data_IF_880955890468
#
_entry.id   IF_880955890468
#
_cell.length_a   1.000
_cell.length_b   1.000
_cell.length_c   1.000
_cell.angle_alpha   90.00
_cell.angle_beta   90.00
_cell.angle_gamma   90.00
#
_symmetry.space_group_name_H-M   'P 1'
#
loop_
_entity.id
_entity.type
_entity.pdbx_description
1 polymer ?
#
# COMPACT_ATOMS: atom_id res chain seq x y z
N UNK A 1 20.54 11.89 -16.76
CA UNK A 1 20.12 12.91 -16.02
C UNK A 1 18.71 13.41 -16.13
N UNK A 2 18.34 13.75 -17.39
CA UNK A 2 17.30 14.83 -18.26
C UNK A 2 15.75 13.23 -17.60
N UNK A 3 16.05 11.95 -18.48
CA UNK A 3 15.19 11.11 -18.09
C UNK A 3 14.67 10.50 -16.63
N UNK A 4 15.80 10.34 -16.03
CA UNK A 4 15.52 10.12 -14.32
C UNK A 4 14.88 11.21 -13.50
N UNK A 5 15.46 13.16 -14.00
CA UNK A 5 14.59 13.76 -12.89
C UNK A 5 12.72 13.69 -13.83
N UNK A 6 12.61 13.63 -15.30
CA UNK A 6 11.21 12.88 -15.99
C UNK A 6 10.53 12.31 -14.93
N UNK A 7 11.40 10.90 -14.51
CA UNK A 7 10.82 9.78 -13.51
C UNK A 7 10.35 10.44 -12.35
N UNK A 8 11.14 11.31 -11.53
CA UNK A 8 10.96 12.07 -9.94
C UNK A 8 9.66 12.47 -10.19
N UNK A 9 9.27 13.47 -11.45
CA UNK A 9 7.93 14.35 -11.48
C UNK A 9 6.98 13.42 -11.69
N UNK A 10 7.47 12.48 -12.78
CA UNK A 10 5.98 11.08 -13.07
C UNK A 10 5.69 10.55 -11.36
N UNK A 11 6.56 10.01 -10.73
CA UNK A 11 6.23 9.34 -9.04
C UNK A 11 5.90 10.51 -8.64
N UNK A 12 6.18 11.69 -8.44
CA UNK A 12 5.02 12.97 -8.03
C UNK A 12 3.64 12.80 -8.48
N UNK A 13 3.61 12.45 -9.08
CA UNK A 13 1.84 12.70 -9.78
C UNK A 13 1.47 11.70 -8.57
N UNK A 14 1.77 10.65 -7.86
CA UNK A 14 1.10 9.90 -7.66
C UNK A 14 0.34 10.57 -6.18
N UNK A 15 0.85 11.75 -5.30
CA UNK A 15 0.17 13.00 -4.33
C UNK A 15 -1.07 13.64 -5.33
N UNK A 16 -1.11 13.40 -6.62
CA UNK A 16 -2.56 13.93 -7.28
C UNK A 16 -3.23 12.85 -7.65
N UNK A 17 -2.83 11.71 -7.95
CA UNK A 17 -3.91 10.67 -8.23
C UNK A 17 -4.68 10.15 -6.34
N UNK A 18 -5.85 10.24 -6.71
CA UNK A 18 -6.80 10.22 -5.84
C UNK A 18 -6.73 8.23 -5.54
N UNK A 19 -7.10 7.71 -4.09
CA UNK A 19 -7.22 6.37 -4.52
C UNK A 19 -8.52 5.86 -4.45
N UNK A 20 -9.36 5.65 -5.72
CA UNK A 20 -10.44 5.60 -6.19
C UNK A 20 -11.73 5.20 -5.45
N UNK A 21 -11.09 3.71 -4.80
CA UNK A 21 -11.91 3.51 -3.92
C UNK A 21 -12.58 4.45 -2.56
N UNK A 22 -12.16 5.17 -2.07
CA UNK A 22 -13.02 5.88 -1.49
C UNK A 22 -14.22 6.45 -1.87
N UNK A 23 -13.93 6.90 -2.77
CA UNK A 23 -15.49 7.22 -3.58
C UNK A 23 -16.65 6.80 -3.63
N UNK A 24 -16.49 5.15 -3.60
CA UNK A 24 -17.49 4.28 -3.22
C UNK A 24 -17.73 3.99 -1.35
N UNK A 25 -16.45 4.07 -0.75
CA UNK A 25 -16.91 3.51 0.29
C UNK A 25 -17.98 5.57 1.11
N UNK A 26 -17.67 6.40 0.86
CA UNK A 26 -18.63 8.01 1.23
C UNK A 26 -18.10 8.75 2.01
N UNK A 27 -16.59 8.35 2.27
CA UNK A 27 -15.87 9.36 3.58
C UNK A 27 -14.26 8.40 3.46
N UNK A 28 -13.57 9.36 4.12
CA UNK A 28 -12.12 9.11 4.23
C UNK A 28 -11.19 9.99 2.35
N UNK A 29 -10.30 10.31 2.16
CA UNK A 29 -9.52 10.13 1.13
C UNK A 29 -8.01 9.97 1.49
N UNK A 30 -7.54 9.69 0.21
CA UNK A 30 -5.84 8.58 0.49
C UNK A 30 -5.59 9.49 -1.00
N UNK A 31 -4.45 9.81 -0.81
CA UNK A 31 -3.60 9.68 -2.14
C UNK A 31 -3.17 8.34 -2.51
N UNK A 32 -2.56 8.12 -4.00
CA UNK A 32 -1.76 7.01 -4.20
C UNK A 32 -0.33 6.93 -3.22
N UNK A 33 0.49 8.57 -3.04
CA UNK A 33 1.67 8.49 -2.92
C UNK A 33 1.38 8.10 -0.85
N UNK A 34 0.27 8.76 -0.11
CA UNK A 34 0.26 8.49 1.02
C UNK A 34 0.05 6.90 1.44
N UNK A 35 -0.77 6.19 0.68
CA UNK A 35 -0.96 4.53 0.59
C UNK A 35 -0.17 3.70 0.08
N UNK A 36 0.95 4.18 -0.71
CA UNK A 36 2.29 3.71 -0.74
C UNK A 36 3.34 4.10 0.34
N UNK A 37 3.58 5.13 0.89
CA UNK A 37 4.50 5.23 2.29
C UNK A 37 4.00 4.48 3.49
N UNK A 38 2.69 4.25 3.44
CA UNK A 38 1.80 3.38 4.51
C UNK A 38 2.04 1.87 4.30
N UNK A 39 2.08 1.49 3.11
CA UNK A 39 2.67 0.06 2.40
C UNK A 39 3.87 -0.51 2.50
N UNK A 40 4.60 0.81 2.27
CA UNK A 40 5.96 0.51 2.27
C UNK A 40 6.77 0.65 3.98
N UNK A 41 5.99 1.44 4.42
CA UNK A 41 6.14 1.37 6.70
C UNK A 41 6.12 0.26 6.62
N UNK A 42 4.67 -0.56 6.38
CA UNK A 42 4.07 -1.93 7.00
C UNK A 42 5.14 -2.89 6.75
N UNK A 43 5.80 -2.87 5.41
CA UNK A 43 6.75 -3.63 4.48
C UNK A 43 8.05 -3.58 5.42
N UNK A 44 8.49 -2.61 5.83
CA UNK A 44 9.92 -1.88 6.47
C UNK A 44 9.54 -3.21 8.10
N UNK A 45 8.20 -3.21 9.08
CA UNK A 45 8.04 -3.73 9.64
C UNK A 45 7.96 -5.13 9.62
N UNK A 46 7.70 -5.36 8.69
CA UNK A 46 7.59 -7.24 8.02
C UNK A 46 8.93 -7.98 7.77
N UNK A 47 10.03 -6.80 7.57
CA UNK A 47 11.56 -7.05 7.38
C UNK A 47 11.85 -7.30 8.70
N UNK A 48 11.39 -6.82 10.09
CA UNK A 48 11.96 -7.29 11.34
C UNK A 48 11.49 -8.35 11.86
N UNK A 49 10.31 -8.89 11.02
CA UNK A 49 9.27 -9.63 11.74
C UNK A 49 9.41 -11.30 10.96
N UNK A 50 10.22 -11.10 9.81
CA UNK A 50 10.49 -12.24 9.23
C UNK A 50 11.62 -12.45 8.76
N UNK A 51 12.55 -13.80 9.10
CA UNK A 51 13.97 -13.91 9.42
C UNK A 51 14.06 -14.15 7.89
N UNK A 52 14.99 -13.83 7.31
CA UNK A 52 15.90 -14.20 5.55
C UNK A 52 15.53 -13.92 4.73
N UNK A 53 14.30 -12.85 5.06
CA UNK A 53 13.74 -11.96 3.73
C UNK A 53 14.64 -10.86 2.95
N UNK A 54 14.65 -11.02 2.14
CA UNK A 54 15.14 -9.82 0.99
C UNK A 54 14.38 -8.27 1.61
N UNK A 55 14.96 -7.58 2.52
CA UNK A 55 14.84 -6.51 3.20
C UNK A 55 14.62 -5.50 1.89
N UNK A 56 15.48 -5.59 1.17
CA UNK A 56 15.57 -4.55 0.11
C UNK A 56 14.61 -4.47 -0.74
N UNK A 57 14.37 -5.86 -1.43
CA UNK A 57 13.35 -6.23 -2.44
C UNK A 57 11.60 -6.04 -1.90
N UNK A 58 11.89 -6.26 -0.43
CA UNK A 58 10.10 -6.30 0.12
C UNK A 58 9.74 -4.83 -0.03
N UNK A 59 10.62 -3.86 0.45
CA UNK A 59 10.83 -2.74 0.31
C UNK A 59 10.22 -1.85 -0.53
N UNK A 60 11.34 -2.47 -1.97
CA UNK A 60 11.31 -1.85 -3.36
C UNK A 60 9.82 -2.43 -3.71
N UNK A 61 9.34 -3.48 -3.82
CA UNK A 61 8.21 -3.85 -4.30
C UNK A 61 6.71 -3.04 -3.67
N UNK A 62 7.30 -2.67 -2.58
CA UNK A 62 6.00 -2.00 -1.97
C UNK A 62 6.37 -0.73 -2.25
N UNK A 63 7.37 0.25 -2.41
CA UNK A 63 7.86 1.41 -2.94
C UNK A 63 7.48 1.64 -4.53
N UNK A 64 7.07 0.65 -5.31
CA UNK A 64 7.33 1.08 -6.79
C UNK A 64 5.65 0.13 -7.47
N UNK A 65 4.91 -0.63 -6.59
CA UNK A 65 3.76 -1.21 -6.77
C UNK A 65 2.69 -0.47 -7.36
N UNK A 66 2.35 0.66 -6.99
CA UNK A 66 1.26 1.96 -7.76
C UNK A 66 2.17 2.69 -8.07
N UNK A 67 3.16 2.99 -8.84
CA UNK A 67 3.69 3.95 -9.79
C UNK A 67 3.39 3.97 -11.03
N UNK A 68 2.85 2.79 -11.59
CA UNK A 68 2.46 3.04 -12.45
C UNK A 68 0.71 4.15 -13.33
N UNK A 69 0.35 3.88 -12.07
CA UNK A 69 -0.65 4.60 -11.28
C UNK A 69 -1.23 6.17 -12.00
N UNK A 70 0.77 6.69 -12.07
CA UNK A 70 0.62 8.17 -12.31
C UNK A 70 0.50 8.49 -13.82
N UNK A 71 0.14 7.39 -14.55
CA UNK A 71 -0.45 7.50 -15.79
C UNK A 71 -1.99 6.86 -16.20
N UNK A 72 -2.03 5.88 -15.76
CA UNK A 72 -3.35 5.13 -15.57
C UNK A 72 -4.84 5.71 -14.81
N UNK A 73 -4.24 5.79 -13.57
CA UNK A 73 -5.25 6.04 -12.39
C UNK A 73 -5.37 5.32 -11.30
N UNK A 74 -5.58 4.93 -10.47
CA UNK A 74 -6.36 4.33 -9.06
C UNK A 74 -7.51 4.14 -10.20
N UNK A 75 -7.47 2.63 -10.06
CA UNK A 75 -8.96 1.58 -11.04
C UNK A 75 -9.19 1.14 -9.69
N UNK A 76 -10.46 1.17 -9.10
CA UNK A 76 -11.19 0.36 -8.45
C UNK A 76 -11.83 -0.39 -8.96
N UNK A 77 -12.09 -1.23 -7.83
CA UNK A 77 -13.15 -2.93 -8.53
C UNK A 77 -14.21 -2.33 -9.40
N UNK A 78 -15.12 -1.52 -9.16
CA UNK A 78 -16.08 -1.24 -10.27
C UNK A 78 -15.79 -0.54 -11.84
N UNK A 79 -14.87 0.28 -11.10
CA UNK A 79 -13.69 0.76 -12.87
C UNK A 79 -13.57 -0.39 -13.66
N UNK A 80 -12.62 -1.74 -12.74
CA UNK A 80 -12.50 -2.43 -13.13
C UNK A 80 -12.90 -3.60 -14.02
N UNK A 81 -14.33 -3.05 -14.09
CA UNK A 81 -15.60 -4.05 -14.72
C UNK A 81 -15.59 -3.55 -15.82
N UNK A 82 -15.47 -1.98 -16.11
CA UNK A 82 -15.62 -1.98 -17.85
C UNK A 82 -14.17 -0.83 -18.38
N UNK A 83 -13.18 -0.86 -17.80
CA UNK A 83 -11.84 0.11 -17.67
C UNK A 83 -10.84 -0.95 -17.74
N UNK A 84 -9.98 -0.69 -19.49
CA UNK A 84 -8.91 -2.27 -19.57
C UNK A 84 -8.12 -1.32 -19.46
N UNK A 85 -6.67 -1.12 -18.75
CA UNK A 85 -5.52 0.11 -18.51
C UNK A 85 -4.60 -0.94 -19.18
N UNK A 86 -3.99 -0.66 -20.26
CA UNK A 86 -2.47 -0.92 -20.60
C UNK A 86 -1.37 -0.97 -19.79
N UNK A 87 -1.51 -1.19 -18.93
CA UNK A 87 -0.55 -1.24 -17.72
C UNK A 87 1.00 -1.52 -18.19
N UNK A 88 1.04 -3.01 -19.17
CA UNK A 88 2.23 -3.12 -19.26
C UNK A 88 2.94 -1.84 -20.34
N UNK A 89 2.09 -1.58 -21.07
CA UNK A 89 2.56 -0.43 -21.81
C UNK A 89 2.96 0.76 -21.04
N UNK A 90 2.41 1.26 -20.17
CA UNK A 90 2.55 2.33 -19.15
C UNK A 90 4.07 2.37 -18.45
N UNK A 91 4.25 0.94 -17.86
CA UNK A 91 5.44 0.38 -17.28
C UNK A 91 6.53 0.31 -18.47
N UNK A 92 6.46 0.24 -19.73
CA UNK A 92 7.39 -0.06 -20.77
C UNK A 92 7.64 1.35 -21.08
N UNK A 93 6.37 2.52 -20.85
CA UNK A 93 6.95 3.63 -21.62
C UNK A 93 7.87 4.55 -20.30
N UNK A 94 7.13 4.17 -19.21
CA UNK A 94 8.00 4.79 -18.11
C UNK A 94 9.41 4.46 -17.88
N UNK A 95 9.91 3.04 -17.83
CA UNK A 95 11.06 3.03 -17.81
C UNK A 95 12.43 3.44 -19.13
N UNK A 96 11.93 3.74 -20.03
CA UNK A 96 12.33 3.30 -21.25
C UNK A 96 13.30 4.91 -21.27
N UNK A 97 14.44 4.40 -21.31
CA UNK A 97 15.95 5.27 -21.52
C UNK A 97 16.31 5.35 -19.96
N UNK A 98 15.94 4.65 -18.86
CA UNK A 98 16.28 5.06 -17.89
C UNK A 98 17.60 3.41 -17.81
N UNK A 99 18.64 4.05 -16.98
CA UNK A 99 19.77 2.97 -17.14
C UNK A 99 19.65 1.76 -16.00
N UNK A 100 18.50 1.84 -15.15
CA UNK A 100 17.76 0.54 -14.27
C UNK A 100 16.50 0.66 -14.88
N UNK A 101 15.82 0.98 -15.90
CA UNK A 101 14.54 0.94 -16.56
C UNK A 101 14.10 -0.95 -15.75
N UNK A 102 14.99 -1.80 -16.60
CA UNK A 102 14.63 -2.94 -16.39
C UNK A 102 14.48 -3.27 -15.38
N UNK A 103 15.32 -3.05 -14.33
CA UNK A 103 14.75 -3.38 -12.78
C UNK A 103 14.12 -3.30 -12.39
N UNK A 104 13.57 -1.72 -12.95
CA UNK A 104 12.27 -1.01 -12.06
C UNK A 104 10.83 -2.03 -12.55
N UNK A 105 11.25 -2.17 -13.70
CA UNK A 105 10.27 -3.30 -14.80
C UNK A 105 9.98 -4.67 -13.87
N UNK A 106 10.97 -4.99 -13.56
CA UNK A 106 11.36 -6.37 -12.88
C UNK A 106 10.61 -6.68 -11.44
N UNK A 107 10.70 -5.60 -11.00
CA UNK A 107 9.64 -5.10 -9.87
C UNK A 107 8.32 -4.85 -9.84
N UNK A 108 8.25 -4.19 -10.63
CA UNK A 108 6.47 -4.06 -10.69
C UNK A 108 5.65 -5.27 -11.53
N UNK A 109 6.71 -6.21 -12.34
CA UNK A 109 5.91 -7.11 -12.67
C UNK A 109 6.20 -8.44 -11.99
N UNK A 110 6.80 -8.76 -10.72
CA UNK A 110 7.08 -8.91 -9.88
C UNK A 110 5.99 -9.28 -8.42
N UNK A 111 5.77 -7.98 -8.26
CA UNK A 111 4.66 -7.76 -7.20
C UNK A 111 3.56 -8.39 -7.74
N UNK A 112 3.32 -7.38 -9.16
CA UNK A 112 1.68 -8.41 -10.08
C UNK A 112 1.71 -9.80 -10.17
N UNK A 113 2.54 -10.32 -10.51
CA UNK A 113 3.06 -11.69 -10.25
C UNK A 113 2.53 -12.39 -9.07
N UNK A 114 3.04 -12.08 -7.67
CA UNK A 114 2.82 -12.04 -6.39
C UNK A 114 2.97 -13.54 -5.76
N UNK A 115 4.30 -14.06 -6.66
CA UNK A 115 4.56 -16.11 -6.65
C UNK A 115 5.90 -15.59 -5.92
N UNK A 116 6.70 -15.13 -5.54
CA UNK A 116 7.68 -14.83 -4.12
C UNK A 116 7.13 -14.42 -3.45
N UNK A 117 8.17 -14.62 -2.48
CA UNK A 117 8.10 -14.36 -0.75
C UNK A 117 7.48 -12.93 -0.70
N UNK A 118 8.76 -11.92 -0.73
CA UNK A 118 8.61 -10.68 -0.88
C UNK A 118 7.09 -10.08 -1.76
N UNK A 119 6.71 -10.82 -2.84
CA UNK A 119 5.87 -10.49 -3.44
C UNK A 119 4.11 -10.26 -2.47
N UNK A 120 4.33 -11.43 -1.98
CA UNK A 120 3.03 -11.69 -1.24
C UNK A 120 3.08 -11.31 -0.29
N UNK A 121 4.37 -11.16 0.62
CA UNK A 121 4.26 -10.09 2.13
C UNK A 121 3.87 -8.62 1.29
N UNK A 122 4.61 -8.57 0.39
CA UNK A 122 4.18 -6.85 -0.26
C UNK A 122 2.94 -6.78 -0.22
N UNK A 123 1.95 -7.42 -0.73
CA UNK A 123 0.66 -7.26 -1.37
C UNK A 123 -0.11 -7.53 0.16
N UNK A 124 0.61 -8.22 1.02
CA UNK A 124 -0.09 -8.36 2.81
C UNK A 124 0.10 -6.61 2.95
N UNK A 125 1.01 -6.16 3.10
CA UNK A 125 1.74 -4.82 3.33
C UNK A 125 0.79 -3.48 2.71
N UNK A 126 0.26 -3.80 1.31
CA UNK A 126 -0.98 -3.40 0.26
C UNK A 126 -1.92 -3.39 1.04
N UNK A 127 -2.56 -4.42 1.56
CA UNK A 127 -4.46 -4.77 2.30
C UNK A 127 -4.03 -4.41 3.87
N UNK A 128 -2.72 -4.22 4.35
CA UNK A 128 -2.88 -3.80 5.71
C UNK A 128 -2.82 -2.33 5.92
N UNK A 129 -2.40 -1.54 4.68
CA UNK A 129 -2.58 -0.15 4.49
C UNK A 129 -3.87 0.02 4.64
N UNK A 130 -4.62 -0.57 3.66
CA UNK A 130 -6.44 0.05 3.44
C UNK A 130 -6.72 -0.71 4.71
N UNK A 131 -6.45 -2.02 5.67
CA UNK A 131 -7.22 -2.39 6.85
C UNK A 131 -7.00 -1.19 8.15
N UNK A 132 -5.87 -0.81 8.06
CA UNK A 132 -5.41 0.69 8.41
C UNK A 132 -6.55 1.64 8.97
N UNK A 133 -6.63 2.35 7.47
CA UNK A 133 -7.86 3.23 6.90
C UNK A 133 -9.40 2.97 7.14
N UNK A 134 -9.80 1.73 6.72
CA UNK A 134 -11.08 1.10 7.14
C UNK A 134 -11.76 1.26 9.07
N UNK A 135 -10.13 0.59 9.66
CA UNK A 135 -10.60 0.68 10.58
C UNK A 135 -10.38 2.06 11.69
N UNK A 136 -9.46 3.04 11.25
CA UNK A 136 -9.72 4.41 11.50
C UNK A 136 -11.11 4.78 11.48
N UNK A 137 -11.81 5.35 10.14
CA UNK A 137 -13.13 5.02 9.65
C UNK A 137 -13.97 4.54 10.46
N UNK A 138 -14.41 3.07 10.65
CA UNK A 138 -14.97 2.63 12.04
C UNK A 138 -14.56 3.15 13.02
N UNK A 139 -13.85 3.27 13.77
CA UNK A 139 -13.58 3.87 15.10
C UNK A 139 -14.16 5.50 15.52
N UNK A 140 -14.17 6.01 14.75
CA UNK A 140 -14.90 7.13 14.22
C UNK A 140 -16.31 7.13 14.28
N UNK A 141 -16.69 6.34 14.08
CA UNK A 141 -18.18 6.02 14.15
C UNK A 141 -18.74 5.50 12.85
N UNK A 142 -17.83 5.64 11.48
CA UNK A 142 -18.31 5.70 9.94
C UNK A 142 -18.82 4.01 9.93
N UNK A 143 -19.50 3.43 9.88
CA UNK A 143 -19.94 2.08 9.69
C UNK A 143 -19.54 1.41 8.22
N UNK A 144 -19.76 2.05 7.15
CA UNK A 144 -19.41 1.10 5.92
C UNK A 144 -17.91 0.74 5.92
N UNK A 145 -16.82 0.78 6.78
CA UNK A 145 -16.01 -0.28 6.97
C UNK A 145 -16.50 -1.64 7.04
N UNK A 146 -17.52 -1.83 7.81
CA UNK A 146 -17.45 -3.16 8.73
C UNK A 146 -18.07 -4.05 7.64
N UNK A 147 -18.43 -3.81 6.65
CA UNK A 147 -18.68 -4.67 5.23
C UNK A 147 -17.65 -5.19 4.59
N UNK A 148 -16.49 -3.82 4.38
CA UNK A 148 -15.48 -4.06 3.57
C UNK A 148 -13.92 -4.99 4.05
N UNK A 149 -14.11 -4.40 5.64
CA UNK A 149 -12.61 -5.24 6.37
C UNK A 149 -12.78 -6.63 6.17
N UNK A 150 -14.02 -7.35 6.31
CA UNK A 150 -13.89 -9.04 6.32
C UNK A 150 -12.80 -9.26 4.80
N UNK A 151 -13.63 -8.94 3.56
CA UNK A 151 -13.15 -9.05 2.18
C UNK A 151 -11.98 -8.24 2.32
N UNK A 152 -11.15 -7.54 2.96
CA UNK A 152 -9.86 -7.44 2.78
C UNK A 152 -9.33 -8.31 3.57
N UNK A 153 -9.27 -8.86 4.93
CA UNK A 153 -8.33 -9.63 5.84
C UNK A 153 -9.15 -11.18 4.97
N UNK A 154 -9.55 -11.34 4.05
CA UNK A 154 -9.45 -12.60 3.68
C UNK A 154 -8.66 -13.03 2.16
N UNK A 155 -7.63 -11.15 1.59
CA UNK A 155 -6.82 -11.34 1.06
C UNK A 155 -5.85 -11.65 1.43
N UNK A 156 -5.44 -11.47 2.86
CA UNK A 156 -3.94 -11.66 3.37
C UNK A 156 -3.68 -13.22 2.81
N UNK A 157 -2.39 -13.17 2.33
CA UNK A 157 -1.70 -14.55 1.86
C UNK A 157 -0.72 -15.05 3.15
N UNK A 158 0.05 -14.54 3.56
CA UNK A 158 0.93 -14.70 4.16
C UNK A 158 0.80 -14.98 6.19
N UNK A 159 1.25 -15.68 7.60
CA UNK A 159 1.05 -15.85 8.24
C UNK A 159 1.10 -14.78 8.98
N UNK A 160 2.84 -13.65 8.63
CA UNK A 160 2.94 -12.83 9.22
C UNK A 160 1.75 -11.49 8.84
N UNK A 161 1.08 -11.23 7.88
CA UNK A 161 0.23 -10.86 7.13
C UNK A 161 -0.92 -10.70 8.03
N UNK A 162 -1.44 -12.18 8.53
CA UNK A 162 -2.53 -11.93 9.04
C UNK A 162 -2.21 -11.96 10.30
N UNK A 163 -1.25 -12.05 11.48
CA UNK A 163 -0.79 -11.90 12.50
C UNK A 163 -0.66 -10.46 12.90
N UNK A 164 -0.07 -9.55 11.89
CA UNK A 164 -0.02 -8.50 12.08
C UNK A 164 -1.56 -7.42 11.72
N UNK A 165 -2.49 -8.42 10.85
CA UNK A 165 -3.61 -7.46 10.34
C UNK A 165 -4.25 -7.96 11.78
N UNK A 166 -4.56 -9.25 12.08
CA UNK A 166 -5.09 -9.35 14.03
C UNK A 166 -4.50 -8.33 14.98
N UNK A 167 -3.39 -8.21 14.86
CA UNK A 167 -2.82 -6.94 15.95
C UNK A 167 -3.42 -5.48 15.52
N UNK A 168 -3.50 -5.64 14.44
CA UNK A 168 -4.07 -3.93 14.23
C UNK A 168 -5.64 -3.89 14.57
N UNK A 169 -6.09 -5.28 14.12
CA UNK A 169 -7.87 -5.12 14.55
C UNK A 169 -8.09 -4.70 15.97
N UNK A 170 -7.31 -5.81 16.62
CA UNK A 170 -6.98 -5.49 18.32
C UNK A 170 -6.58 -4.28 19.20
N UNK A 171 -6.24 -3.16 18.22
CA UNK A 171 -5.57 -2.22 18.62
C UNK A 171 -6.44 -0.88 18.71
N UNK A 172 -6.94 -0.12 19.34
CA UNK A 172 -7.67 1.04 19.40
C UNK A 172 -6.32 2.08 18.52
N UNK A 173 -6.95 2.63 17.52
CA UNK A 173 -6.38 4.02 16.63
C UNK A 173 -5.17 4.71 17.39
N UNK A 174 -6.06 4.93 18.76
CA UNK A 174 -4.93 6.25 19.54
C UNK A 174 -4.26 5.35 21.22
N UNK A 175 -4.24 4.25 20.97
CA UNK A 175 -3.86 3.45 22.04
C UNK A 175 -2.22 4.00 22.47
N UNK A 176 -1.59 4.64 21.76
CA UNK A 176 -0.57 4.75 21.24
C UNK A 176 -0.08 5.66 21.75
N UNK A 177 -0.53 6.78 21.18
CA UNK A 177 -0.14 7.74 22.31
C UNK A 177 -0.97 8.46 23.51
N UNK A 178 -2.47 7.95 23.97
CA UNK A 178 -3.09 7.93 25.37
C UNK A 178 -2.34 6.89 25.87
N UNK A 179 -2.26 6.02 26.00
CA UNK A 179 -1.02 5.27 27.34
C UNK A 179 -0.05 5.67 27.55
N UNK A 180 0.63 5.89 26.65
CA UNK A 180 1.49 6.94 26.59
C UNK A 180 1.35 8.38 27.83
N UNK A 181 0.41 9.07 27.65
CA UNK A 181 0.21 10.19 28.37
C UNK A 181 -0.33 10.23 29.62
N UNK A 182 -1.43 8.89 30.26
CA UNK A 182 -1.81 8.22 30.90
C UNK A 182 -0.58 7.89 32.09
N UNK A 183 0.60 7.15 31.39
CA UNK A 183 1.68 7.32 31.77
C UNK A 183 2.59 7.94 32.25
N UNK A 184 2.66 9.06 31.50
CA UNK A 184 3.43 10.58 32.39
C UNK A 184 2.97 11.24 33.17
N UNK A 185 1.11 11.18 33.03
CA UNK A 185 0.37 11.88 34.52
C UNK A 185 0.67 11.17 35.67
N UNK A 186 0.88 9.99 35.51
CA UNK A 186 1.29 9.01 37.04
C UNK A 186 2.38 8.76 37.79
N UNK A 187 3.39 9.74 36.68
CA UNK A 187 4.85 9.47 36.96
C UNK A 187 5.36 10.79 37.88
N UNK A 188 4.13 11.71 37.86
CA UNK A 188 4.37 13.39 38.81
C UNK A 188 3.46 13.01 39.41
#
# INVERSE_FOLDING_TARGET
MKRMADLLFEARMLKETPRSGFQFLGAGRESVAEHVYSATFIAYVMTQLVPGVDALKLISLCLVHDLPEARIGDLNSVNKNYVQADEPRAVADMVRGLPFGTQLQALIEEYRAGESREARLARDADQISLILELKELDEIGYRPPQDWLPHVLNRLQTETGKALAEAVMATRRDAWWWDTAASHEASR
#
